data_IF_230248032473
#
_entry.id   IF_230248032473
#
_cell.length_a   1.000
_cell.length_b   1.000
_cell.length_c   1.000
_cell.angle_alpha   90.00
_cell.angle_beta   90.00
_cell.angle_gamma   90.00
#
_symmetry.space_group_name_H-M   'P 1'
#
loop_
_entity.id
_entity.type
_entity.pdbx_description
1 polymer ?
#
# COMPACT_ATOMS: atom_id res chain seq x y z
N UNK A 1 -11.21 -1.57 25.16
CA UNK A 1 -10.80 -0.07 25.36
C UNK A 1 -10.85 0.16 24.13
N UNK A 2 -11.74 1.18 23.45
CA UNK A 2 -11.49 1.45 21.77
C UNK A 2 -10.14 2.21 21.49
N UNK A 3 -9.46 1.38 20.38
CA UNK A 3 -8.17 1.86 20.09
C UNK A 3 -8.91 3.55 19.64
N UNK A 4 -7.20 4.07 20.12
CA UNK A 4 -7.26 5.63 19.79
C UNK A 4 -7.08 5.74 17.95
N UNK A 5 -8.01 6.29 17.53
CA UNK A 5 -8.32 6.82 16.50
C UNK A 5 -7.05 7.20 15.72
N UNK A 6 -6.11 8.02 16.39
CA UNK A 6 -4.68 8.77 16.33
C UNK A 6 -3.48 7.32 16.11
N UNK A 7 -3.92 6.36 17.08
CA UNK A 7 -3.02 5.25 17.17
C UNK A 7 -2.27 4.64 15.74
N UNK A 8 -0.84 4.44 15.70
CA UNK A 8 -0.67 4.54 14.81
C UNK A 8 0.74 2.94 14.97
N UNK A 9 0.39 1.60 14.08
CA UNK A 9 1.01 0.41 14.64
C UNK A 9 2.48 0.74 15.06
N UNK A 10 3.13 -0.02 15.90
CA UNK A 10 4.29 0.00 15.71
C UNK A 10 5.52 -0.33 14.57
N UNK A 11 6.31 0.53 14.60
CA UNK A 11 7.08 0.28 13.38
C UNK A 11 6.76 1.36 11.86
N UNK A 12 5.52 1.92 12.30
CA UNK A 12 4.81 3.15 11.38
C UNK A 12 5.30 4.43 11.47
N UNK A 13 6.02 4.97 10.44
CA UNK A 13 6.33 6.38 11.16
C UNK A 13 5.76 7.16 9.18
N UNK A 14 5.48 8.40 9.54
CA UNK A 14 4.66 9.13 8.77
C UNK A 14 5.85 8.96 7.26
N UNK A 15 5.38 8.24 6.18
CA UNK A 15 5.47 8.12 4.85
C UNK A 15 6.66 9.24 4.05
N UNK A 16 7.52 8.57 3.80
CA UNK A 16 8.25 10.05 3.14
C UNK A 16 8.01 10.31 2.20
N UNK A 17 7.95 9.58 0.80
CA UNK A 17 7.69 9.86 -0.22
C UNK A 17 6.19 10.52 -0.88
N UNK A 18 5.79 11.68 -0.99
CA UNK A 18 5.10 12.67 -1.12
C UNK A 18 4.64 12.62 -3.16
N UNK A 19 3.56 12.94 -2.94
CA UNK A 19 2.75 13.19 -4.47
C UNK A 19 1.56 13.70 -4.23
N UNK A 20 1.34 14.46 -5.70
CA UNK A 20 -0.08 15.04 -5.71
C UNK A 20 -1.42 14.31 -5.69
N UNK A 21 -1.25 13.05 -6.25
CA UNK A 21 -2.21 11.93 -5.77
C UNK A 21 -2.48 11.64 -4.53
N UNK A 22 -1.64 11.38 -3.75
CA UNK A 22 -1.52 10.58 -2.02
C UNK A 22 -1.98 11.73 -1.23
N UNK A 23 -1.64 13.51 -1.81
CA UNK A 23 -1.79 14.39 -0.77
C UNK A 23 -2.88 14.45 -0.11
N UNK A 24 -4.20 14.33 -0.71
CA UNK A 24 -5.54 14.12 -0.36
C UNK A 24 -5.91 13.46 0.84
N UNK A 25 -5.00 12.17 0.86
CA UNK A 25 -4.97 11.03 1.29
C UNK A 25 -3.79 10.94 2.74
N UNK A 26 -3.76 11.82 3.40
CA UNK A 26 -2.40 12.15 4.01
C UNK A 26 -3.24 12.23 5.69
N UNK A 27 -2.73 11.66 6.60
CA UNK A 27 -1.42 11.10 6.82
C UNK A 27 -1.23 9.90 6.32
N UNK A 28 -0.28 9.26 5.64
CA UNK A 28 0.10 7.61 5.26
C UNK A 28 1.39 7.45 6.40
N UNK A 29 1.71 6.04 6.31
CA UNK A 29 2.53 5.88 7.22
C UNK A 29 3.42 4.66 6.30
N UNK A 30 4.42 4.15 6.58
CA UNK A 30 5.46 3.15 6.42
C UNK A 30 6.09 2.68 7.58
N UNK A 31 6.19 1.47 7.43
CA UNK A 31 7.19 0.63 8.32
C UNK A 31 8.15 -0.24 7.30
N UNK A 32 9.45 0.11 6.84
CA UNK A 32 10.39 -0.55 6.14
C UNK A 32 11.35 -1.17 6.76
N UNK A 33 11.27 -2.44 6.27
CA UNK A 33 12.07 -3.48 6.48
C UNK A 33 13.15 -3.94 5.50
N UNK A 34 13.92 -4.86 5.65
CA UNK A 34 15.31 -4.78 4.74
C UNK A 34 14.78 -5.14 3.11
N UNK A 35 13.55 -5.78 3.09
CA UNK A 35 13.27 -6.93 2.33
C UNK A 35 11.50 -5.59 1.12
N UNK A 36 11.14 -5.06 2.39
CA UNK A 36 9.92 -4.42 1.26
C UNK A 36 9.66 -3.23 2.20
N UNK A 37 8.67 -1.83 1.79
CA UNK A 37 8.35 -0.96 2.15
C UNK A 37 6.76 -1.12 2.80
N UNK A 38 6.25 -1.44 3.55
CA UNK A 38 4.61 -1.46 4.11
C UNK A 38 3.79 -0.10 4.12
N UNK A 39 3.02 0.58 3.36
CA UNK A 39 2.29 1.40 3.69
C UNK A 39 1.03 1.28 4.10
N UNK A 40 0.66 2.40 5.37
CA UNK A 40 -1.01 2.13 6.14
C UNK A 40 -1.64 3.01 6.46
N UNK A 41 -2.76 3.33 6.88
CA UNK A 41 -2.84 4.30 7.06
C UNK A 41 -4.70 4.43 7.47
N UNK A 42 -5.15 4.90 8.78
CA UNK A 42 -6.15 5.12 9.45
C UNK A 42 -7.60 5.67 8.18
N UNK A 43 -8.34 4.42 7.77
CA UNK A 43 -9.01 4.52 6.97
C UNK A 43 -10.43 5.78 7.33
N UNK A 44 -10.32 6.54 6.48
CA UNK A 44 -11.66 7.52 6.82
C UNK A 44 -12.50 7.69 5.79
N UNK A 45 -13.27 9.18 5.66
CA UNK A 45 -14.12 9.24 4.60
C UNK A 45 -13.04 9.51 3.71
N UNK A 46 -12.20 10.85 3.63
CA UNK A 46 -11.32 11.12 2.16
C UNK A 46 -10.42 9.64 1.66
N UNK A 47 -11.25 8.44 1.96
CA UNK A 47 -10.53 7.21 1.92
C UNK A 47 -11.50 6.34 0.95
N UNK A 48 -13.08 6.62 1.39
CA UNK A 48 -14.25 5.88 1.24
C UNK A 48 -14.60 6.37 -0.04
N UNK A 49 -15.69 5.52 -0.28
CA UNK A 49 -16.62 5.44 -1.40
C UNK A 49 -17.96 6.11 -0.45
N UNK A 50 -18.95 6.27 -2.20
CA UNK A 50 -19.95 7.13 -1.64
C UNK A 50 -21.23 5.73 -0.37
N UNK A 51 -20.77 4.86 -0.21
CA UNK A 51 -21.13 3.72 0.53
C UNK A 51 -20.74 3.97 1.76
N UNK A 52 -19.68 4.15 2.16
CA UNK A 52 -18.58 4.84 3.30
C UNK A 52 -17.69 3.50 3.67
N UNK A 53 -17.50 2.72 2.65
CA UNK A 53 -15.75 1.60 2.61
C UNK A 53 -14.85 2.38 1.74
N UNK A 54 -14.25 1.90 2.49
CA UNK A 54 -12.32 2.12 1.38
C UNK A 54 -12.76 2.01 0.17
N UNK A 55 -12.30 2.55 -1.18
CA UNK A 55 -12.64 2.83 -2.22
C UNK A 55 -11.35 1.57 -2.41
N UNK A 56 -11.84 0.90 -4.15
CA UNK A 56 -11.02 -0.17 -4.18
C UNK A 56 -9.76 0.68 -5.06
N UNK A 57 -10.22 2.00 -5.84
CA UNK A 57 -8.99 2.70 -6.39
C UNK A 57 -8.13 3.44 -5.07
N UNK A 58 -8.39 3.80 -3.87
CA UNK A 58 -7.50 3.60 -2.96
C UNK A 58 -6.60 2.51 -2.54
N UNK A 59 -7.06 1.62 -2.86
CA UNK A 59 -6.59 0.29 -2.34
C UNK A 59 -5.73 0.02 -3.46
N UNK A 60 -5.60 0.22 -4.32
CA UNK A 60 -5.07 -0.14 -5.86
C UNK A 60 -4.12 0.81 -6.15
N UNK A 61 -4.18 2.10 -5.48
CA UNK A 61 -3.10 3.23 -5.88
C UNK A 61 -1.68 3.01 -4.25
N UNK A 62 -2.16 2.60 -2.89
CA UNK A 62 -1.46 2.09 -2.09
C UNK A 62 -0.67 0.56 -2.67
N UNK A 63 -1.01 -0.31 -3.01
CA UNK A 63 -0.52 -1.38 -3.07
C UNK A 63 0.01 -0.92 -4.26
N UNK A 64 -0.24 -0.46 -5.49
CA UNK A 64 0.68 0.09 -6.30
C UNK A 64 1.77 0.73 -6.09
N UNK A 65 2.25 1.84 -5.03
CA UNK A 65 3.03 2.68 -4.28
C UNK A 65 3.65 1.54 -3.49
N UNK A 66 3.17 0.74 -2.69
CA UNK A 66 4.07 -0.29 -1.73
C UNK A 66 4.71 -1.40 -2.66
N UNK A 67 4.19 -1.70 -3.78
CA UNK A 67 5.08 -2.73 -4.32
C UNK A 67 6.30 -1.98 -5.53
N UNK A 68 6.01 -0.88 -5.84
CA UNK A 68 7.07 -0.24 -6.42
C UNK A 68 7.75 0.17 -5.77
N UNK A 69 7.72 0.56 -4.50
CA UNK A 69 8.89 1.20 -3.63
C UNK A 69 9.33 -0.34 -2.80
N UNK A 70 9.08 -1.61 -2.99
CA UNK A 70 9.77 -2.50 -2.45
C UNK A 70 10.66 -2.80 -3.55
N UNK A 71 10.11 -2.91 -4.93
CA UNK A 71 11.17 -3.30 -6.05
C UNK A 71 11.99 -2.07 -6.08
N UNK A 72 11.76 -0.71 -5.58
CA UNK A 72 12.76 -0.10 -5.42
C UNK A 72 13.89 0.20 -4.64
N UNK A 73 13.40 -0.83 -3.72
CA UNK A 73 14.52 -1.30 -2.68
C UNK A 73 15.20 -2.54 -3.27
N UNK A 74 14.74 -2.94 -3.59
CA UNK A 74 15.32 -4.48 -3.98
C UNK A 74 16.64 -4.14 -4.88
N UNK A 75 16.08 -3.33 -6.21
CA UNK A 75 16.83 -2.77 -7.32
C UNK A 75 17.88 -1.46 -6.64
N UNK A 76 17.94 -0.92 -5.57
CA UNK A 76 18.49 0.42 -5.00
C UNK A 76 17.97 1.53 -6.15
N UNK A 77 17.10 1.88 -6.55
CA UNK A 77 16.12 2.87 -7.09
C UNK A 77 14.94 2.66 -7.33
N UNK A 78 14.67 3.76 -7.27
CA UNK A 78 12.76 4.25 -7.58
C UNK A 78 12.33 4.85 -9.46
N UNK A 79 13.46 4.37 -10.22
CA UNK A 79 13.08 4.82 -11.65
C UNK A 79 12.43 3.29 -11.92
N UNK A 80 11.12 3.67 -11.54
CA UNK A 80 10.55 2.68 -12.21
C UNK A 80 9.03 3.05 -12.80
N UNK A 81 8.62 2.10 -13.63
CA UNK A 81 7.12 2.47 -14.01
C UNK A 81 6.40 1.11 -14.12
N UNK A 82 4.92 1.30 -13.59
CA UNK A 82 3.88 0.10 -13.55
C UNK A 82 3.58 -0.18 -14.68
N UNK A 83 3.94 -1.70 -15.40
CA UNK A 83 3.72 -2.32 -16.53
C UNK A 83 2.41 -3.11 -16.19
N UNK A 84 1.62 -3.88 -15.17
CA UNK A 84 0.42 -4.42 -14.62
C UNK A 84 0.22 -4.39 -13.57
N UNK A 85 -0.94 -3.98 -13.12
CA UNK A 85 -1.58 -4.23 -11.79
C UNK A 85 -2.29 -4.90 -11.59
N UNK A 86 -2.61 -6.03 -11.11
CA UNK A 86 -3.86 -6.55 -10.88
C UNK A 86 -4.39 -6.65 -9.44
N UNK A 87 -5.51 -6.51 -9.03
CA UNK A 87 -5.99 -6.32 -7.68
C UNK A 87 -7.18 -6.78 -7.51
N UNK A 88 -7.51 -8.02 -6.37
CA UNK A 88 -8.71 -8.79 -6.31
C UNK A 88 -9.37 -8.39 -4.69
N UNK A 89 -10.20 -7.96 -4.91
CA UNK A 89 -11.22 -7.58 -3.70
C UNK A 89 -11.97 -8.64 -2.99
N UNK A 90 -11.75 -9.01 -1.67
CA UNK A 90 -11.97 -9.78 -1.13
C UNK A 90 -13.24 -9.58 -0.20
N UNK A 91 -13.12 -9.07 0.42
CA UNK A 91 -13.89 -8.10 1.34
C UNK A 91 -13.60 -6.72 1.72
N UNK A 92 -15.29 -5.87 2.20
CA UNK A 92 -15.13 -4.73 2.01
C UNK A 92 -13.97 -4.13 3.43
N UNK A 93 -13.14 -3.19 3.26
CA UNK A 93 -12.30 -2.29 3.76
C UNK A 93 -12.95 -1.33 4.84
N UNK A 94 -12.70 -1.33 6.41
CA UNK A 94 -13.62 -0.14 6.97
C UNK A 94 -13.38 1.16 7.23
N UNK A 95 -14.09 2.22 7.37
CA UNK A 95 -13.81 3.55 8.12
C UNK A 95 -13.36 2.68 9.45
N UNK A 96 -12.38 3.69 9.74
CA UNK A 96 -11.95 3.43 11.61
C UNK A 96 -10.97 2.52 11.71
N UNK A 97 -10.67 1.70 10.78
CA UNK A 97 -9.72 0.40 10.74
C UNK A 97 -8.40 0.99 10.01
N UNK A 98 -7.58 0.20 10.98
CA UNK A 98 -6.08 0.16 10.06
C UNK A 98 -6.21 -0.41 9.19
N UNK A 99 -5.66 -0.08 7.66
CA UNK A 99 -5.58 -0.60 6.26
C UNK A 99 -4.07 -0.82 6.30
N UNK A 100 -3.44 -1.61 5.39
CA UNK A 100 -2.19 -2.10 5.78
C UNK A 100 -2.04 -3.06 4.37
N UNK A 101 -1.19 -2.17 3.95
CA UNK A 101 -0.28 -3.17 2.53
C UNK A 101 0.67 -3.82 2.90
N UNK A 102 0.93 -4.96 2.47
CA UNK A 102 2.23 -5.88 3.07
C UNK A 102 2.53 -6.25 1.87
N UNK A 103 3.94 -5.72 1.17
CA UNK A 103 4.32 -6.43 -0.08
C UNK A 103 5.16 -7.34 -0.13
N UNK A 104 5.60 -7.85 -1.21
CA UNK A 104 7.02 -8.99 -1.14
C UNK A 104 7.39 -9.07 -2.79
N UNK A 105 8.82 -8.68 -2.67
CA UNK A 105 8.99 -8.97 -4.04
C UNK A 105 9.58 -10.20 -4.38
N UNK A 106 8.97 -10.59 -5.57
CA UNK A 106 8.80 -11.85 -5.97
C UNK A 106 10.19 -12.21 -6.49
N UNK A 107 10.28 -11.52 -7.66
CA UNK A 107 11.86 -11.32 -8.66
C UNK A 107 12.39 -10.22 -9.19
N UNK A 108 13.36 -9.74 -9.46
CA UNK A 108 14.16 -8.62 -9.40
C UNK A 108 14.71 -9.36 -11.03
N UNK A 109 14.31 -8.60 -12.04
CA UNK A 109 15.07 -9.15 -13.46
C UNK A 109 16.26 -8.06 -13.73
N UNK A 110 16.65 -7.99 -14.72
CA UNK A 110 17.45 -6.77 -15.57
C UNK A 110 16.72 -5.65 -16.00
N UNK A 111 15.72 -5.99 -16.40
CA UNK A 111 15.14 -5.05 -16.91
C UNK A 111 12.62 -4.86 -16.14
N UNK A 112 12.64 -6.14 -15.46
CA UNK A 112 11.18 -6.63 -14.79
C UNK A 112 11.77 -6.57 -13.26
N UNK A 113 10.84 -6.24 -12.65
CA UNK A 113 10.41 -6.72 -11.55
C UNK A 113 8.85 -6.63 -11.05
N UNK A 114 8.63 -8.32 -10.08
CA UNK A 114 7.52 -9.33 -10.68
C UNK A 114 7.13 -8.75 -8.65
N UNK A 115 6.07 -8.10 -7.71
CA UNK A 115 5.93 -8.20 -6.48
C UNK A 115 4.79 -8.52 -6.44
N UNK A 116 4.06 -8.98 -5.05
CA UNK A 116 2.89 -9.06 -4.72
C UNK A 116 2.82 -8.39 -3.51
N UNK A 117 1.08 -8.22 -2.92
CA UNK A 117 1.21 -7.89 -1.54
C UNK A 117 -0.25 -8.24 -1.21
N UNK A 118 -0.75 -8.51 0.07
CA UNK A 118 -1.79 -8.91 0.74
C UNK A 118 -2.31 -7.45 1.41
N UNK A 119 -3.45 -6.99 1.72
CA UNK A 119 -3.95 -5.92 2.15
C UNK A 119 -4.86 -6.34 2.79
N UNK A 120 -4.83 -5.66 4.43
CA UNK A 120 -5.37 -6.20 5.76
C UNK A 120 -6.08 -4.93 6.03
N UNK A 121 -7.54 -5.29 6.28
CA UNK A 121 -8.14 -4.19 7.08
C UNK A 121 -8.15 -4.38 8.77
N UNK A 122 -7.95 -4.08 9.51
CA UNK A 122 -7.60 -4.65 10.60
C UNK A 122 -6.48 -5.98 10.69
N UNK A 123 -7.26 -7.16 11.57
CA UNK A 123 -6.73 -8.76 11.07
C UNK A 123 -7.49 -9.13 9.62
N UNK A 124 -8.34 -8.51 8.88
CA UNK A 124 -8.64 -9.19 8.01
C UNK A 124 -8.09 -8.82 6.88
N UNK A 125 -7.84 -9.93 6.00
CA UNK A 125 -7.60 -10.16 4.32
C UNK A 125 -8.81 -9.37 3.49
N UNK A 126 -8.63 -8.40 3.25
CA UNK A 126 -9.30 -7.65 2.25
C UNK A 126 -9.33 -7.49 0.95
N UNK A 127 -8.35 -7.81 0.33
CA UNK A 127 -7.67 -7.59 -0.96
C UNK A 127 -6.23 -8.33 -1.40
N UNK A 128 -5.90 -8.75 -2.34
CA UNK A 128 -4.96 -8.92 -2.81
C UNK A 128 -4.33 -8.74 -3.86
N UNK A 129 -2.86 -8.32 -4.43
CA UNK A 129 -2.77 -7.32 -5.37
C UNK A 129 -1.38 -7.86 -6.06
N UNK A 130 -1.16 -8.18 -7.36
CA UNK A 130 0.17 -8.31 -7.82
C UNK A 130 0.57 -7.05 -8.87
N UNK A 131 2.02 -7.12 -9.18
CA UNK A 131 2.35 -5.93 -10.34
C UNK A 131 3.68 -6.14 -10.71
N UNK A 132 3.92 -5.54 -11.84
CA UNK A 132 5.02 -5.93 -12.54
C UNK A 132 5.67 -4.91 -13.02
N UNK A 133 6.93 -4.03 -12.81
CA UNK A 133 7.42 -2.75 -12.58
C UNK A 133 8.43 -2.81 -13.80
N UNK A 134 8.82 -1.92 -14.70
CA UNK A 134 9.53 -1.92 -15.73
C UNK A 134 10.59 -0.75 -14.75
N UNK A 135 11.76 -0.57 -15.13
CA UNK A 135 13.06 0.12 -15.02
C UNK A 135 12.87 1.60 -16.24
N UNK A 136 12.66 2.19 -15.85
CA UNK A 136 12.71 3.35 -16.84
C UNK A 136 13.88 4.76 -17.00
#
# INVERSE_FOLDING_TARGET
MAEDAASVPEGFAPHWRKSGLTDPWEPLYSRRTEEAVYIGLRAGPAHSNSRGFVHGGLISALADNAMGLSCGLALGHVRLVTVNLTVDFITAAKQGEWLEVRPKVMRTGSTLCFAAAEIFSSDTLCARANAIFRTA
#
